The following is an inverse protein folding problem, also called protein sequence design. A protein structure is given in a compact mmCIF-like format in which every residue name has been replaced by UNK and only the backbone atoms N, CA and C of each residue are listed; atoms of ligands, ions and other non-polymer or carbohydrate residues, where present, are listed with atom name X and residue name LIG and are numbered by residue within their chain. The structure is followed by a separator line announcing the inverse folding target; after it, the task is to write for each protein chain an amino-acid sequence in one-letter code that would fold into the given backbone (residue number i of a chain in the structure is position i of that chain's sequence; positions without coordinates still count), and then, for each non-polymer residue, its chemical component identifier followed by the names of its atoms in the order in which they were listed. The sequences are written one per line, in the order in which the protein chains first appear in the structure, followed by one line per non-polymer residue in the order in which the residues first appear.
data_IF_632347574448
#
_entry.id   IF_632347574448
#
_cell.length_a   1.000
_cell.length_b   1.000
_cell.length_c   1.000
_cell.angle_alpha   90.00
_cell.angle_beta   90.00
_cell.angle_gamma   90.00
#
_symmetry.space_group_name_H-M   'P 1'
#
loop_
_entity.id
_entity.type
_entity.pdbx_description
1 polymer ?
#
# COMPACT_ATOMS: atom_id res chain seq x y z
N UNK A 1 13.28 -14.62 4.68
CA UNK A 1 12.93 -13.11 3.64
C UNK A 1 12.35 -12.17 4.02
N UNK A 2 12.58 -11.31 3.23
CA UNK A 2 11.94 -9.90 4.31
C UNK A 2 11.10 -9.37 3.51
N UNK A 3 10.16 -8.44 4.09
CA UNK A 3 8.81 -8.46 3.38
C UNK A 3 8.20 -6.54 3.28
N UNK A 4 8.62 -5.55 2.31
CA UNK A 4 8.05 -4.75 2.68
C UNK A 4 6.55 -4.34 1.61
N UNK A 5 5.95 -3.68 1.95
CA UNK A 5 5.15 -2.69 0.98
C UNK A 5 5.47 -1.42 0.97
N UNK A 6 5.62 -1.16 -0.21
CA UNK A 6 6.14 0.37 -1.06
C UNK A 6 5.19 0.94 -1.45
N UNK A 7 5.47 2.41 -1.87
CA UNK A 7 4.33 3.14 -2.35
C UNK A 7 5.49 4.31 -3.04
N UNK A 8 4.97 5.23 -4.02
CA UNK A 8 6.07 5.84 -4.80
C UNK A 8 5.20 7.23 -5.41
N UNK A 9 5.22 8.69 -5.19
CA UNK A 9 4.88 9.48 -5.42
C UNK A 9 4.72 9.38 -7.25
N UNK A 10 5.28 8.49 -8.08
CA UNK A 10 5.01 9.10 -9.46
C UNK A 10 4.44 7.47 -9.95
N UNK A 11 3.67 6.92 -8.97
CA UNK A 11 2.42 5.95 -9.20
C UNK A 11 1.73 5.57 -7.89
N UNK A 12 1.10 6.87 -7.90
CA UNK A 12 -0.19 6.68 -6.99
C UNK A 12 -1.14 5.39 -6.79
N UNK A 13 -1.15 5.19 -8.17
CA UNK A 13 -2.54 4.45 -8.06
C UNK A 13 -1.62 2.82 -8.30
N UNK A 14 -0.80 2.52 -7.36
CA UNK A 14 0.34 1.27 -6.86
C UNK A 14 0.95 1.59 -6.13
N UNK A 15 0.40 0.20 -5.14
CA UNK A 15 1.33 -0.58 -3.79
C UNK A 15 1.77 -1.49 -3.87
N UNK A 16 3.09 -1.74 -4.03
CA UNK A 16 3.84 -2.89 -4.07
C UNK A 16 4.52 -3.78 -3.00
N UNK A 17 3.91 -5.35 -3.14
CA UNK A 17 4.34 -6.31 -2.17
C UNK A 17 5.95 -6.42 -2.43
N UNK A 18 7.09 -5.90 -1.83
CA UNK A 18 8.04 -6.79 -2.48
C UNK A 18 8.54 -7.80 -1.46
N UNK A 19 9.42 -8.46 -1.75
CA UNK A 19 9.82 -9.66 -1.10
C UNK A 19 11.42 -9.86 -1.49
N UNK A 20 12.87 -9.10 -0.70
CA UNK A 20 13.78 -9.81 -0.42
C UNK A 20 14.37 -11.23 -0.09
N UNK A 21 14.62 -11.96 -0.59
CA UNK A 21 15.17 -13.30 -0.71
C UNK A 21 17.21 -13.04 0.45
N UNK A 22 16.88 -14.05 1.10
CA UNK A 22 18.56 -14.18 1.95
C UNK A 22 19.27 -13.80 1.43
N UNK A 23 19.73 -13.61 0.49
CA UNK A 23 20.88 -13.43 -0.37
C UNK A 23 20.87 -12.45 -0.90
N UNK A 24 20.00 -11.62 -0.27
CA UNK A 24 19.80 -9.82 -1.01
C UNK A 24 19.42 -9.50 -2.16
N UNK A 25 18.88 -10.33 -2.88
CA UNK A 25 18.18 -9.72 -4.04
C UNK A 25 16.34 -9.95 -3.91
N UNK A 26 15.88 -9.12 -4.80
CA UNK A 26 14.48 -8.93 -4.74
C UNK A 26 14.25 -10.38 -5.53
N UNK A 27 13.09 -10.99 -4.96
CA UNK A 27 12.76 -12.15 -5.58
C UNK A 27 11.20 -11.97 -6.08
N UNK A 28 10.15 -11.00 -5.60
CA UNK A 28 8.99 -10.55 -5.92
C UNK A 28 9.19 -9.40 -5.47
N UNK A 29 8.30 -8.77 -6.66
CA UNK A 29 7.96 -7.24 -6.90
C UNK A 29 6.39 -7.33 -7.34
N UNK A 30 5.31 -7.16 -6.40
CA UNK A 30 3.81 -7.38 -6.76
C UNK A 30 3.46 -6.07 -7.04
N UNK A 31 2.81 -6.02 -7.45
CA UNK A 31 1.81 -4.30 -7.87
C UNK A 31 0.41 -4.79 -7.58
N UNK A 32 -0.03 -3.48 -6.88
CA UNK A 32 -1.47 -4.18 -5.96
C UNK A 32 -2.01 -2.51 -6.51
N UNK A 33 -3.20 -3.11 -7.33
CA UNK A 33 -3.84 -1.57 -7.32
C UNK A 33 -4.74 -0.92 -6.23
N UNK A 34 -4.47 0.48 -5.95
CA UNK A 34 -5.24 1.47 -5.59
C UNK A 34 -5.55 2.90 -5.96
N UNK A 35 -6.02 3.75 -4.97
CA UNK A 35 -6.81 4.83 -5.87
C UNK A 35 -6.14 5.53 -4.53
N UNK A 36 -5.71 6.76 -5.42
CA UNK A 36 -5.36 8.05 -4.73
C UNK A 36 -4.17 8.21 -4.18
N UNK A 37 -3.60 7.25 -3.82
CA UNK A 37 -2.39 6.92 -3.32
C UNK A 37 -2.07 7.47 -1.81
N UNK A 38 -2.47 5.80 -1.43
CA UNK A 38 -2.39 5.84 0.13
C UNK A 38 -1.04 5.64 0.75
N UNK A 39 -0.58 6.45 2.00
CA UNK A 39 0.52 6.49 2.79
C UNK A 39 0.15 5.28 3.41
N UNK A 40 1.14 4.24 3.44
CA UNK A 40 1.38 2.67 3.88
C UNK A 40 2.90 2.61 5.14
N UNK A 41 2.39 3.19 6.19
CA UNK A 41 3.18 3.08 6.73
C UNK A 41 3.97 1.83 7.23
N UNK A 42 3.35 0.95 7.44
CA UNK A 42 3.52 0.07 8.29
C UNK A 42 3.66 -1.43 7.31
N UNK A 43 3.98 -2.66 7.44
CA UNK A 43 4.27 -3.89 6.93
C UNK A 43 3.98 -4.92 7.76
N UNK A 44 2.59 -5.73 7.63
CA UNK A 44 1.95 -6.83 8.52
C UNK A 44 2.00 -8.30 7.30
N UNK A 45 2.01 -8.83 8.21
CA UNK A 45 2.30 -10.34 7.51
C UNK A 45 1.74 -11.32 9.03
N UNK A 46 0.96 -12.62 7.85
CA UNK A 46 0.99 -13.64 8.66
C UNK A 46 1.71 -15.13 7.94
N UNK A 47 1.49 -16.20 8.33
CA UNK A 47 2.24 -17.18 7.78
C UNK A 47 1.60 -17.49 6.07
N UNK A 48 0.20 -17.00 5.67
CA UNK A 48 -0.76 -17.18 4.43
C UNK A 48 -0.71 -16.01 3.92
N UNK A 49 -0.80 -14.81 4.50
CA UNK A 49 -1.01 -13.16 3.41
C UNK A 49 -0.07 -12.16 4.61
N UNK A 50 0.05 -11.63 3.64
CA UNK A 50 0.22 -10.04 3.35
C UNK A 50 -0.73 -8.83 4.09
N UNK A 51 -0.74 -8.18 4.93
CA UNK A 51 -2.06 -7.50 5.21
C UNK A 51 -1.77 -6.02 4.39
N UNK A 52 -2.19 -5.43 3.87
CA UNK A 52 -2.42 -4.20 3.40
C UNK A 52 -3.53 -3.49 4.06
N UNK A 53 -2.92 -2.14 3.93
CA UNK A 53 -3.67 -0.98 4.41
C UNK A 53 -3.52 -0.02 3.69
N UNK A 54 -4.96 -0.47 2.92
CA UNK A 54 -5.06 1.20 2.26
C UNK A 54 -6.51 1.72 2.61
N UNK A 55 -6.00 2.85 3.53
CA UNK A 55 -6.31 3.49 4.60
C UNK A 55 -6.64 5.14 3.56
N UNK A 56 -7.18 5.95 4.29
CA UNK A 56 -7.73 7.84 4.24
C UNK A 56 -6.57 8.43 4.05
N UNK A 57 -5.59 7.97 4.11
CA UNK A 57 -4.44 8.96 4.20
C UNK A 57 -3.94 9.26 3.17
N UNK A 58 -4.23 10.14 1.95
CA UNK A 58 -3.64 9.81 0.39
C UNK A 58 -2.74 11.16 0.49
N UNK A 59 -2.36 10.86 -0.82
CA UNK A 59 -1.23 11.88 -1.59
C UNK A 59 -2.41 13.08 -1.87
N UNK A 60 -2.12 14.37 -1.37
CA UNK A 60 -2.29 15.60 -1.85
C UNK A 60 -1.83 16.47 -2.86
N UNK A 61 -2.16 16.38 -3.82
CA UNK A 61 -1.76 18.01 -4.22
C UNK A 61 -1.91 19.26 -4.38
N UNK A 62 -2.50 19.48 -3.87
CA UNK A 62 -3.11 20.87 -2.76
C UNK A 62 -1.28 21.36 -1.60
N UNK A 63 -1.72 20.07 -0.96
CA UNK A 63 -0.84 20.11 0.03
C UNK A 63 0.83 20.30 -0.76
N UNK A 64 1.11 19.82 -1.51
CA UNK A 64 2.43 20.29 -2.67
C UNK A 64 2.45 21.60 -3.17
N UNK A 65 1.33 21.93 -3.79
CA UNK A 65 1.16 23.45 -3.85
C UNK A 65 1.05 24.73 -2.70
N UNK A 66 0.51 24.21 -1.81
CA UNK A 66 0.96 24.69 -0.65
C UNK A 66 2.49 24.89 0.20
N UNK A 67 2.96 24.33 -0.22
CA UNK A 67 4.83 24.38 0.29
C UNK A 67 4.97 23.62 1.18
N UNK A 68 3.77 22.39 1.92
CA UNK A 68 3.84 21.56 2.84
C UNK A 68 4.78 20.50 2.67
N UNK A 69 6.02 20.19 3.76
CA UNK A 69 7.09 19.18 3.31
C UNK A 69 6.73 17.39 3.38
N UNK A 70 5.30 17.64 3.76
CA UNK A 70 4.42 16.27 3.94
C UNK A 70 3.26 16.21 3.12
N UNK A 71 3.22 15.25 1.61
CA UNK A 71 2.41 15.63 1.28
C UNK A 71 0.79 14.56 0.74
N UNK A 72 0.28 14.18 2.41
CA UNK A 72 0.02 13.41 2.82
C UNK A 72 -1.33 14.24 3.26
N UNK A 73 -2.35 13.98 3.11
CA UNK A 73 -4.09 14.35 3.96
C UNK A 73 -4.84 13.51 3.87
N UNK A 74 -5.55 13.56 5.21
CA UNK A 74 -6.94 12.66 5.08
C UNK A 74 -7.92 13.26 3.99
N UNK A 75 -8.41 11.97 3.60
CA UNK A 75 -9.46 12.21 1.98
C UNK A 75 -10.81 11.10 2.58
N UNK A 76 -11.76 12.33 2.78
CA UNK A 76 -12.47 11.48 3.35
C UNK A 76 -13.52 11.01 1.84
N UNK A 77 -12.84 11.23 0.78
CA UNK A 77 -13.73 9.98 -0.69
C UNK A 77 -12.89 8.79 -0.91
N UNK A 78 -12.05 8.60 -0.32
CA UNK A 78 -11.30 7.21 -0.27
C UNK A 78 -11.63 6.17 0.62
N UNK A 79 -11.80 5.31 0.10
CA UNK A 79 -12.49 4.09 0.94
C UNK A 79 -11.79 3.37 1.72
N UNK A 80 -11.98 3.11 3.10
CA UNK A 80 -10.82 2.61 3.70
C UNK A 80 -10.85 1.13 3.87
N UNK A 81 -10.08 -0.33 3.48
CA UNK A 81 -10.60 -1.15 3.20
C UNK A 81 -8.66 -2.10 3.52
N UNK A 82 -9.17 -3.19 4.21
CA UNK A 82 -7.61 -4.34 4.71
C UNK A 82 -7.68 -4.78 3.45
N UNK A 83 -6.73 -5.37 3.02
CA UNK A 83 -6.22 -6.18 1.90
C UNK A 83 -5.50 -7.63 2.37
N UNK A 84 -6.21 -9.01 1.98
CA UNK A 84 -5.45 -10.34 2.67
C UNK A 84 -5.15 -10.27 1.49
N UNK A 85 -3.58 -10.02 0.79
CA UNK A 85 -3.06 -10.82 -0.26
C UNK A 85 -2.23 -12.18 0.27
N UNK A 86 -2.17 -12.92 -0.53
CA UNK A 86 -2.04 -14.51 -0.21
C UNK A 86 -0.22 -14.22 -0.51
N UNK A 87 0.52 -14.35 0.29
CA UNK A 87 2.29 -14.20 0.05
C UNK A 87 2.56 -14.90 -1.55
N UNK A 88 2.56 -15.78 -1.88
CA UNK A 88 3.17 -15.54 -3.24
C UNK A 88 1.83 -15.79 -4.29
N UNK A 89 0.60 -15.26 -4.02
CA UNK A 89 -0.25 -14.75 -5.03
C UNK A 89 -0.35 -13.62 -5.81
N UNK A 90 -1.15 -12.93 -6.58
CA UNK A 90 -1.39 -12.08 -7.41
C UNK A 90 -2.06 -10.79 -6.79
N UNK A 91 -2.25 -9.89 -7.43
CA UNK A 91 -3.27 -8.78 -6.99
C UNK A 91 -4.44 -8.88 -7.11
N UNK A 92 -4.81 -10.08 -8.45
CA UNK A 92 -6.18 -10.56 -8.26
C UNK A 92 -6.63 -11.40 -7.74
N UNK A 93 -5.78 -12.10 -6.51
CA UNK A 93 -6.14 -12.91 -5.25
C UNK A 93 -6.32 -12.34 -4.20
N UNK A 94 -6.17 -11.07 -4.01
CA UNK A 94 -6.57 -10.75 -2.86
C UNK A 94 -8.38 -10.32 -2.45
N UNK A 95 -8.11 -10.19 -1.22
CA UNK A 95 -9.28 -10.42 -0.08
C UNK A 95 -9.63 -9.09 0.38
N UNK A 96 -10.21 -8.14 -0.44
CA UNK A 96 -10.53 -6.69 0.01
C UNK A 96 -11.79 -6.70 1.13
N UNK A 97 -11.35 -6.40 2.04
CA UNK A 97 -12.59 -6.37 3.68
C UNK A 97 -12.75 -4.53 3.67
N UNK A 98 -14.15 -4.44 3.10
CA UNK A 98 -14.61 -3.04 3.94
C UNK A 98 -14.02 -2.48 5.12
N UNK A 99 -13.26 -1.49 5.65
CA UNK A 99 -13.63 -0.78 7.32
C UNK A 99 -14.19 0.29 7.28
N UNK A 100 -14.50 0.73 8.17
CA UNK A 100 -14.52 2.26 8.65
C UNK A 100 -13.47 2.88 8.41
N UNK A 101 -13.68 4.65 8.18
CA UNK A 101 -12.50 5.66 8.21
C UNK A 101 -11.98 5.20 9.53
N UNK A 102 -9.96 4.90 9.61
CA UNK A 102 -9.67 5.13 11.26
C UNK A 102 -8.12 5.35 10.76
#
# INVERSE_FOLDING_TARGET
EMHAICYESQQTNLLWHKVLGADGRVRRDEPIPVEHGPMVHDCMITPKYVIVMDLPVTFSMSAIISGMSFPYRWNENHKARIGLLPREGSADDIIWCDVDPC
#
